data_IF_605544489147
#
_entry.id   IF_605544489147
#
_cell.length_a   1.000
_cell.length_b   1.000
_cell.length_c   1.000
_cell.angle_alpha   90.00
_cell.angle_beta   90.00
_cell.angle_gamma   90.00
#
_symmetry.space_group_name_H-M   'P 1'
#
loop_
_entity.id
_entity.type
_entity.pdbx_description
1 polymer ?
#
# COMPACT_ATOMS: atom_id res chain seq x y z
N UNK A 1 2.28 -5.97 11.70
CA UNK A 1 1.98 -4.87 11.33
C UNK A 1 3.24 -4.04 11.64
N UNK A 2 3.75 -3.11 10.83
CA UNK A 2 4.66 -2.30 11.44
C UNK A 2 6.64 -2.46 10.32
N UNK A 3 6.23 -3.40 9.39
CA UNK A 3 7.55 -3.56 8.62
C UNK A 3 7.17 -2.22 7.68
N UNK A 4 8.57 -1.85 7.22
CA UNK A 4 8.90 -0.67 6.88
C UNK A 4 9.35 0.37 7.63
N UNK A 5 9.59 1.23 7.28
CA UNK A 5 9.57 2.78 7.92
C UNK A 5 9.43 4.09 7.40
N UNK A 6 8.62 4.75 7.88
CA UNK A 6 8.52 6.35 7.67
C UNK A 6 9.59 7.58 7.53
N UNK A 7 10.80 7.41 8.62
CA UNK A 7 12.00 7.52 9.18
C UNK A 7 12.52 8.30 7.67
N UNK A 8 12.66 7.57 7.12
CA UNK A 8 13.58 8.12 5.71
C UNK A 8 12.94 7.53 4.21
N UNK A 9 13.26 8.38 2.97
CA UNK A 9 12.37 7.95 1.96
C UNK A 9 12.77 6.32 1.34
N UNK A 10 13.70 5.61 1.61
CA UNK A 10 14.72 4.91 1.27
C UNK A 10 13.97 3.55 2.40
N UNK A 11 13.71 3.79 3.39
CA UNK A 11 12.86 2.48 4.44
C UNK A 11 11.83 2.00 4.19
N UNK A 12 11.28 3.30 3.43
CA UNK A 12 9.70 3.19 3.19
C UNK A 12 9.61 1.34 2.49
N UNK A 13 8.86 0.51 2.42
CA UNK A 13 8.61 -0.64 2.29
C UNK A 13 8.12 -0.65 0.76
N UNK A 14 6.65 0.13 0.76
CA UNK A 14 6.19 0.19 -0.81
C UNK A 14 7.40 0.92 -1.60
N UNK A 15 8.06 1.34 -1.69
CA UNK A 15 8.84 2.14 -2.30
C UNK A 15 10.06 0.59 -2.92
N UNK A 16 10.90 0.12 -1.96
CA UNK A 16 10.98 -1.16 -1.82
C UNK A 16 10.65 -1.88 -3.23
N UNK A 17 8.87 -2.31 -2.65
CA UNK A 17 8.35 -3.20 -3.53
C UNK A 17 8.57 -2.49 -5.16
N UNK A 18 7.85 -1.43 -5.25
CA UNK A 18 7.78 -1.00 -6.54
C UNK A 18 9.09 -0.84 -7.47
N UNK A 19 10.60 -0.51 -6.57
CA UNK A 19 11.42 -0.58 -7.31
C UNK A 19 12.04 -2.17 -7.43
N UNK A 20 11.52 -3.35 -6.59
CA UNK A 20 11.39 -4.55 -6.83
C UNK A 20 10.96 -5.03 -7.98
N UNK A 21 9.68 -4.50 -8.14
CA UNK A 21 8.59 -4.81 -9.04
C UNK A 21 8.61 -4.62 -10.76
N UNK A 22 9.43 -3.47 -10.53
CA UNK A 22 9.81 -2.35 -11.80
C UNK A 22 11.03 -3.03 -12.47
N UNK A 23 12.11 -3.82 -11.58
CA UNK A 23 13.47 -4.35 -12.21
C UNK A 23 13.13 -5.59 -13.19
N UNK A 24 11.84 -6.37 -12.90
CA UNK A 24 11.39 -7.53 -13.78
C UNK A 24 11.89 -6.93 -15.27
N UNK A 25 12.31 -7.89 -16.14
CA UNK A 25 12.02 -7.66 -17.52
C UNK A 25 10.79 -7.21 -17.94
N UNK A 26 10.49 -6.12 -19.07
CA UNK A 26 9.19 -6.04 -19.56
C UNK A 26 8.43 -5.32 -18.42
N UNK A 27 8.80 -5.08 -17.49
CA UNK A 27 7.88 -4.57 -16.45
C UNK A 27 7.90 -2.79 -16.59
N UNK A 28 7.37 -2.05 -16.75
CA UNK A 28 6.67 -0.70 -16.99
C UNK A 28 6.08 0.38 -15.89
N UNK A 29 5.56 -0.45 -14.82
CA UNK A 29 5.21 0.32 -13.77
C UNK A 29 4.71 -0.63 -12.76
N UNK A 30 4.57 -0.26 -11.26
CA UNK A 30 4.00 -0.84 -10.32
C UNK A 30 2.82 0.09 -9.49
N UNK A 31 1.94 -0.59 -9.09
CA UNK A 31 1.14 0.04 -9.00
C UNK A 31 0.27 -0.66 -7.38
N UNK A 32 -0.14 0.54 -6.47
CA UNK A 32 -0.48 -0.27 -5.08
C UNK A 32 -1.72 0.14 -4.40
N UNK A 33 -2.41 -0.60 -4.10
CA UNK A 33 -3.66 -0.62 -3.68
C UNK A 33 -4.52 -0.57 -5.03
N UNK A 34 -5.83 0.63 -4.86
CA UNK A 34 -5.95 1.64 -5.94
C UNK A 34 -5.40 1.82 -7.33
N UNK A 35 -4.22 3.03 -6.05
CA UNK A 35 -3.04 3.07 -7.02
C UNK A 35 -3.43 4.49 -7.86
N UNK A 36 -3.64 4.38 -9.01
CA UNK A 36 -3.72 5.65 -10.42
C UNK A 36 -5.26 5.84 -9.99
N UNK A 37 -6.26 5.00 -9.07
CA UNK A 37 -7.47 5.30 -9.29
C UNK A 37 -7.69 6.70 -7.69
N UNK A 38 -6.89 6.52 -7.01
CA UNK A 38 -6.79 7.06 -5.93
C UNK A 38 -6.96 8.78 -5.71
N UNK A 39 -6.13 8.99 -7.55
CA UNK A 39 -5.92 10.21 -7.59
C UNK A 39 -6.85 11.29 -8.22
N UNK A 40 -8.06 10.28 -8.45
CA UNK A 40 -9.46 10.68 -8.97
C UNK A 40 -10.51 10.90 -8.11
N UNK A 41 -10.51 10.34 -6.91
CA UNK A 41 -11.13 10.21 -5.53
C UNK A 41 -11.15 11.19 -4.80
N UNK A 42 -12.31 11.62 -3.81
CA UNK A 42 -11.93 12.65 -2.84
C UNK A 42 -11.04 11.73 -1.62
N UNK A 43 -10.42 12.84 -0.93
CA UNK A 43 -9.97 11.73 0.21
C UNK A 43 -10.65 10.62 0.86
N UNK A 44 -12.24 10.46 1.35
CA UNK A 44 -13.16 10.34 2.04
C UNK A 44 -13.52 8.77 1.22
N UNK A 45 -13.08 8.93 -0.17
CA UNK A 45 -13.25 7.70 -1.15
C UNK A 45 -11.90 7.04 -0.99
N UNK A 46 -10.94 7.41 -0.76
CA UNK A 46 -9.55 6.58 -0.74
C UNK A 46 -8.85 6.10 0.74
N UNK A 47 -9.28 7.07 1.79
CA UNK A 47 -8.68 6.19 3.17
C UNK A 47 -9.94 5.04 3.50
N UNK A 48 -8.69 4.02 4.17
CA UNK A 48 -9.42 3.14 4.65
C UNK A 48 -9.96 3.05 6.31
N UNK A 49 -10.94 3.10 6.86
CA UNK A 49 -11.38 3.32 7.94
C UNK A 49 -10.65 2.82 8.72
N UNK A 50 -10.49 3.08 9.82
CA UNK A 50 -9.70 2.36 11.70
C UNK A 50 -10.68 2.30 12.25
N UNK A 51 -10.70 0.92 12.24
CA UNK A 51 -11.65 0.14 13.55
C UNK A 51 -10.75 -0.79 14.34
N UNK A 52 -11.42 -1.25 15.49
CA UNK A 52 -11.20 -2.02 16.57
C UNK A 52 -11.76 -2.99 17.03
N UNK A 53 -11.45 -4.45 17.57
CA UNK A 53 -12.28 -5.08 18.51
C UNK A 53 -11.30 -5.63 19.36
N UNK A 54 -12.02 -6.21 20.69
CA UNK A 54 -10.97 -7.17 21.41
C UNK A 54 -10.60 -8.19 20.95
N UNK A 55 -11.21 -8.80 19.64
CA UNK A 55 -10.67 -10.47 18.70
C UNK A 55 -9.76 -10.16 18.21
N UNK A 56 -9.69 -9.23 16.97
CA UNK A 56 -8.77 -8.60 16.22
C UNK A 56 -7.70 -7.42 16.72
N UNK A 57 -8.04 -6.86 17.10
CA UNK A 57 -7.45 -5.39 17.98
C UNK A 57 -7.69 -4.46 16.37
N UNK A 58 -6.59 -3.36 16.16
CA UNK A 58 -6.57 -2.83 15.40
C UNK A 58 -6.75 -3.02 13.65
N UNK A 59 -7.84 -3.38 13.23
CA UNK A 59 -8.00 -3.51 11.50
C UNK A 59 -8.34 -2.13 10.98
N UNK A 60 -8.35 -1.96 9.49
CA UNK A 60 -9.00 -1.54 8.84
C UNK A 60 -9.97 -1.76 7.88
N UNK A 61 -11.19 -1.57 7.39
CA UNK A 61 -12.35 -1.73 6.93
C UNK A 61 -12.56 -2.01 5.59
N UNK A 62 -11.38 -0.86 4.94
CA UNK A 62 -11.45 -1.32 3.55
C UNK A 62 -9.97 -1.51 3.86
N UNK A 63 -9.49 -2.21 2.06
CA UNK A 63 -8.41 -1.98 1.74
C UNK A 63 -7.59 -1.25 0.37
N UNK A 64 -7.79 0.30 0.31
CA UNK A 64 -7.57 0.76 -0.61
C UNK A 64 -6.52 0.94 -1.15
N UNK A 65 -5.24 1.09 0.12
CA UNK A 65 -4.10 1.65 0.01
C UNK A 65 -3.63 0.39 -0.14
N UNK A 66 -3.83 -0.87 -0.16
CA UNK A 66 -3.33 -1.74 -0.29
C UNK A 66 -1.87 -2.45 0.94
N UNK A 67 -2.65 -2.06 1.75
CA UNK A 67 -1.61 -3.01 2.96
C UNK A 67 -0.40 -1.85 3.29
N UNK A 68 -0.85 -0.31 2.58
CA UNK A 68 0.40 0.23 3.31
C UNK A 68 0.27 1.71 3.79
N UNK A 69 0.42 2.15 5.04
CA UNK A 69 0.21 3.53 5.50
C UNK A 69 1.59 4.11 5.87
N UNK A 70 1.92 5.12 4.87
CA UNK A 70 3.25 5.98 5.34
C UNK A 70 4.45 5.24 5.14
N UNK A 71 4.45 3.92 4.13
CA UNK A 71 5.81 3.29 4.32
C UNK A 71 5.61 1.83 4.86
N UNK A 72 5.10 1.28 5.82
CA UNK A 72 4.83 0.97 6.74
C UNK A 72 3.34 -0.50 6.64
N UNK A 73 2.91 -1.14 6.65
CA UNK A 73 2.22 -2.31 6.65
C UNK A 73 1.34 -1.98 7.59
N UNK A 74 0.28 -2.29 7.49
CA UNK A 74 -0.90 -2.06 8.16
C UNK A 74 -1.55 -3.02 8.91
N UNK A 75 -1.30 -4.37 8.46
CA UNK A 75 -1.71 -5.77 8.72
C UNK A 75 -2.95 -6.03 7.80
N UNK A 76 -3.24 -5.13 6.92
CA UNK A 76 -4.10 -5.67 5.83
C UNK A 76 -3.08 -6.60 4.56
N UNK A 77 -3.89 -7.76 3.70
CA UNK A 77 -3.23 -7.64 2.74
C UNK A 77 -2.59 -6.87 1.61
N UNK A 78 -1.21 -7.48 1.46
CA UNK A 78 -0.16 -6.24 0.54
C UNK A 78 -1.17 -6.74 -0.75
N UNK A 79 -1.41 -5.72 -1.21
CA UNK A 79 -1.59 -5.42 -2.89
C UNK A 79 -0.86 -4.84 -3.68
N UNK A 80 -0.24 -5.35 -4.72
CA UNK A 80 0.68 -4.64 -5.44
C UNK A 80 0.46 -5.06 -7.09
N UNK A 81 0.11 -4.14 -8.11
CA UNK A 81 -0.25 -4.63 -9.70
C UNK A 81 1.14 -4.46 -10.21
N UNK A 82 1.55 -4.99 -11.09
CA UNK A 82 2.38 -4.78 -11.89
C UNK A 82 2.11 -4.11 -13.56
N UNK A 83 2.79 -3.73 -14.43
CA UNK A 83 2.13 -3.21 -15.43
C UNK A 83 3.38 -4.07 -16.91
N UNK A 84 3.10 -4.78 -17.62
CA UNK A 84 4.52 -5.55 -18.39
C UNK A 84 3.51 -4.92 -19.81
N UNK A 85 4.95 -3.97 -20.41
CA UNK A 85 4.92 -3.91 -21.86
C UNK A 85 5.10 -5.24 -22.92
#
# INVERSE_FOLDING_TARGET
TGVGSYVHYDRKLDAKLAAAIVSINAFKGAVIGIGFEAARKPGSEVHDEIAWNPEKGYFRKTNRLGGFEGGMTTGMPIVIRGVMK
#
